data_IF_986095661804
#
_entry.id   IF_986095661804
#
_cell.length_a   1.000
_cell.length_b   1.000
_cell.length_c   1.000
_cell.angle_alpha   90.00
_cell.angle_beta   90.00
_cell.angle_gamma   90.00
#
_symmetry.space_group_name_H-M   'P 1'
#
loop_
_entity.id
_entity.type
_entity.pdbx_description
1 polymer ?
#
# COMPACT_ATOMS: atom_id res chain seq x y z
N UNK A 1 -33.67 11.22 -12.90
CA UNK A 1 -32.48 10.95 -12.79
C UNK A 1 -31.49 10.78 -12.00
N UNK A 2 -31.34 9.63 -11.49
CA UNK A 2 -30.52 9.43 -10.36
C UNK A 2 -28.84 9.70 -11.22
N UNK A 3 -28.07 10.46 -10.44
CA UNK A 3 -26.94 11.04 -10.56
C UNK A 3 -25.58 10.23 -10.18
N UNK A 4 -25.19 9.03 -11.21
CA UNK A 4 -24.39 8.29 -10.53
C UNK A 4 -23.14 8.82 -10.34
N UNK A 5 -22.59 9.58 -9.12
CA UNK A 5 -21.54 9.82 -8.67
C UNK A 5 -20.47 8.31 -8.85
N UNK A 6 -19.90 8.30 -10.36
CA UNK A 6 -18.91 7.15 -10.56
C UNK A 6 -17.21 7.82 -9.28
N UNK A 7 -17.51 6.77 -8.10
CA UNK A 7 -16.04 7.15 -7.78
C UNK A 7 -15.03 5.92 -8.33
N UNK A 8 -13.90 6.97 -8.90
CA UNK A 8 -12.93 5.69 -9.61
C UNK A 8 -11.77 5.57 -8.67
N UNK A 9 -10.66 4.42 -9.21
CA UNK A 9 -9.65 4.06 -8.38
C UNK A 9 -8.52 3.99 -9.05
N UNK A 10 -7.11 3.92 -8.89
CA UNK A 10 -6.12 3.29 -9.29
C UNK A 10 -5.47 2.04 -8.35
N UNK A 11 -4.96 1.17 -8.53
CA UNK A 11 -3.98 0.22 -7.78
C UNK A 11 -2.74 0.65 -8.21
N UNK A 12 -1.86 0.77 -7.09
CA UNK A 12 -0.37 0.77 -7.22
C UNK A 12 0.18 -0.60 -6.51
N UNK A 13 1.04 -1.31 -7.64
CA UNK A 13 1.31 -1.91 -7.32
C UNK A 13 2.99 -2.52 -6.84
N UNK A 14 3.61 -2.64 -5.69
CA UNK A 14 5.15 -1.86 -5.29
C UNK A 14 5.69 -3.15 -5.35
N UNK A 15 6.73 -3.76 -6.38
CA UNK A 15 7.12 -5.35 -5.75
C UNK A 15 8.48 -5.34 -7.15
N UNK A 16 8.98 -5.12 -6.81
CA UNK A 16 10.38 -6.24 -7.80
C UNK A 16 10.09 -7.60 -8.57
N UNK A 17 9.67 -8.14 -7.35
CA UNK A 17 9.43 -9.63 -8.11
C UNK A 17 7.94 -9.94 -9.01
N UNK A 18 7.39 -8.73 -8.98
CA UNK A 18 6.17 -8.76 -10.28
C UNK A 18 6.41 -7.96 -10.81
N UNK A 19 7.80 -7.36 -11.29
CA UNK A 19 8.62 -7.03 -12.61
C UNK A 19 9.48 -7.70 -13.51
N UNK A 20 10.10 -8.27 -12.00
CA UNK A 20 10.80 -9.44 -13.02
C UNK A 20 10.01 -11.01 -13.11
N UNK A 21 8.58 -11.35 -12.88
CA UNK A 21 8.26 -12.15 -12.86
C UNK A 21 8.11 -13.60 -11.81
N UNK A 22 8.64 -13.08 -11.38
CA UNK A 22 9.30 -14.15 -9.81
C UNK A 22 7.96 -14.37 -9.39
N UNK A 23 6.88 -13.36 -9.03
CA UNK A 23 5.76 -13.77 -8.55
C UNK A 23 4.85 -13.36 -9.53
N UNK A 24 3.70 -14.13 -9.26
CA UNK A 24 2.51 -13.60 -10.31
C UNK A 24 1.46 -12.79 -9.34
N UNK A 25 0.99 -11.53 -9.90
CA UNK A 25 -0.01 -10.92 -9.19
C UNK A 25 -1.30 -11.59 -9.32
N UNK A 26 -1.90 -11.83 -7.99
CA UNK A 26 -3.35 -12.45 -7.79
C UNK A 26 -4.19 -11.37 -7.47
N UNK A 27 -3.42 -9.82 -6.45
CA UNK A 27 -3.95 -9.43 -5.74
C UNK A 27 -4.73 -8.27 -6.36
N UNK A 28 -4.56 -7.56 -7.99
CA UNK A 28 -5.13 -7.01 -8.54
C UNK A 28 -6.64 -7.66 -9.05
N UNK A 29 -6.39 -8.71 -9.73
CA UNK A 29 -8.37 -9.02 -9.62
C UNK A 29 -8.78 -9.19 -9.09
N UNK A 30 -8.62 -9.80 -7.63
CA UNK A 30 -9.18 -9.95 -6.27
C UNK A 30 -10.11 -8.44 -6.16
N UNK A 31 -8.64 -7.46 -5.60
CA UNK A 31 -9.24 -5.94 -5.52
C UNK A 31 -10.40 -5.51 -6.09
N UNK A 32 -9.76 -5.50 -7.73
CA UNK A 32 -10.93 -4.98 -8.77
C UNK A 32 -12.07 -6.00 -8.40
N UNK A 33 -12.11 -6.72 -8.44
CA UNK A 33 -13.43 -7.42 -8.13
C UNK A 33 -14.35 -6.71 -7.03
N UNK A 34 -13.79 -6.51 -6.40
CA UNK A 34 -14.25 -6.47 -4.93
C UNK A 34 -14.61 -4.91 -4.77
N UNK A 35 -13.80 -4.40 -5.41
CA UNK A 35 -13.81 -2.43 -5.70
C UNK A 35 -15.39 -2.72 -6.55
N UNK A 36 -15.45 -3.47 -7.65
CA UNK A 36 -16.31 -3.27 -7.85
C UNK A 36 -18.06 -3.46 -7.68
N UNK A 37 -17.95 -4.68 -6.99
CA UNK A 37 -18.85 -4.86 -6.08
C UNK A 37 -19.56 -3.82 -5.90
N UNK A 38 -18.91 -3.15 -4.67
CA UNK A 38 -19.19 -1.55 -3.96
C UNK A 38 -19.12 -0.66 -4.78
N UNK A 39 -19.24 -0.92 -6.09
CA UNK A 39 -19.51 0.14 -7.22
C UNK A 39 -18.38 1.48 -7.10
N UNK A 40 -17.12 0.95 -7.16
CA UNK A 40 -15.71 1.83 -7.38
C UNK A 40 -15.35 0.86 -8.73
N UNK A 41 -15.00 2.14 -9.30
CA UNK A 41 -14.14 1.61 -10.47
C UNK A 41 -12.95 1.62 -11.03
N UNK A 42 -12.02 0.51 -11.13
CA UNK A 42 -10.64 0.94 -11.35
C UNK A 42 -10.27 0.97 -12.31
N UNK A 43 -9.66 2.15 -13.08
CA UNK A 43 -9.51 2.80 -14.00
C UNK A 43 -8.05 2.43 -14.27
N UNK A 44 -7.07 2.13 -13.64
CA UNK A 44 -5.36 2.25 -13.93
C UNK A 44 -5.30 1.09 -12.78
N UNK A 45 -3.98 0.85 -13.23
CA UNK A 45 -2.69 -0.36 -12.38
C UNK A 45 -1.61 -0.23 -12.79
N UNK A 46 -1.02 0.34 -11.79
CA UNK A 46 0.60 0.62 -11.96
C UNK A 46 1.15 -0.66 -11.39
N UNK A 47 2.61 -0.63 -11.70
CA UNK A 47 3.36 -1.83 -11.29
C UNK A 47 4.88 -0.76 -11.30
N UNK A 48 5.06 -0.87 -10.00
CA UNK A 48 6.79 -0.22 -9.73
C UNK A 48 7.59 -0.81 -9.34
N UNK A 49 8.62 -0.67 -9.14
CA UNK A 49 9.59 -1.40 -7.90
C UNK A 49 10.13 -1.00 -6.89
N UNK A 50 10.91 -1.42 -5.67
CA UNK A 50 10.71 -0.80 -4.58
C UNK A 50 11.57 0.09 -4.57
N UNK A 51 11.08 0.78 -4.90
CA UNK A 51 12.64 2.09 -4.84
C UNK A 51 11.30 3.77 -4.43
N UNK A 52 11.59 4.21 -3.80
CA UNK A 52 11.09 5.40 -2.82
C UNK A 52 10.77 6.28 -3.45
N UNK A 53 11.87 6.96 -5.05
CA UNK A 53 11.45 7.50 -5.64
C UNK A 53 10.00 7.34 -6.48
N UNK A 54 10.29 6.16 -7.30
CA UNK A 54 9.32 5.89 -8.41
C UNK A 54 8.01 5.82 -7.44
N UNK A 55 7.68 4.91 -6.55
CA UNK A 55 6.39 5.00 -5.35
C UNK A 55 5.99 6.38 -5.32
N UNK A 56 6.87 7.45 -5.15
CA UNK A 56 6.60 8.76 -4.20
C UNK A 56 6.02 9.06 -5.76
N UNK A 57 7.02 9.64 -6.62
CA UNK A 57 5.72 10.05 -8.00
C UNK A 57 5.12 9.60 -8.52
N UNK A 58 4.79 8.00 -8.54
CA UNK A 58 3.74 7.16 -9.00
C UNK A 58 2.19 7.99 -8.23
N UNK A 59 2.31 7.57 -6.90
CA UNK A 59 1.42 7.84 -6.10
C UNK A 59 0.92 9.25 -5.68
N UNK A 60 1.78 10.24 -6.10
CA UNK A 60 1.40 11.78 -6.57
C UNK A 60 0.43 11.73 -7.68
N UNK A 61 1.40 10.92 -8.08
CA UNK A 61 0.43 11.59 -10.04
C UNK A 61 -0.86 10.76 -9.55
N UNK A 62 -1.08 9.54 -9.45
CA UNK A 62 -2.65 8.30 -9.28
C UNK A 62 -3.59 9.86 -8.29
N UNK A 63 -2.96 9.90 -7.11
CA UNK A 63 -3.82 10.54 -6.43
C UNK A 63 -4.48 11.43 -6.45
N UNK A 64 -4.03 12.61 -7.50
CA UNK A 64 -4.05 13.32 -8.10
C UNK A 64 -5.20 13.10 -9.30
N UNK A 65 -5.41 12.89 -9.42
CA UNK A 65 -6.49 11.80 -10.97
C UNK A 65 -7.56 11.27 -10.40
N UNK A 66 -7.25 10.34 -9.32
CA UNK A 66 -8.18 9.27 -9.51
C UNK A 66 -9.09 9.66 -7.75
N UNK A 67 -10.13 9.11 -7.56
CA UNK A 67 -10.36 9.81 -6.05
C UNK A 67 -9.94 8.58 -4.89
N UNK A 68 -9.52 7.18 -5.42
CA UNK A 68 -8.84 6.53 -4.05
C UNK A 68 -7.50 5.64 -4.77
N UNK A 69 -6.46 5.45 -4.45
CA UNK A 69 -5.43 4.95 -4.82
C UNK A 69 -5.22 3.84 -3.46
N UNK A 70 -5.39 2.23 -3.92
CA UNK A 70 -4.82 1.61 -3.11
C UNK A 70 -3.68 0.74 -3.23
N UNK A 71 -2.38 0.19 -2.79
CA UNK A 71 -1.19 0.26 -2.74
C UNK A 71 -1.17 -1.39 -2.37
N UNK A 72 -1.02 -2.15 -3.34
CA UNK A 72 -0.19 -3.58 -2.61
C UNK A 72 1.47 -4.04 -2.39
N UNK A 73 1.61 -4.63 -1.87
CA UNK A 73 3.16 -4.69 -1.56
C UNK A 73 4.27 -3.84 -0.39
N UNK A 74 5.26 -4.29 -0.04
CA UNK A 74 6.35 -3.12 0.21
C UNK A 74 5.62 -3.19 1.80
N UNK A 75 4.82 -3.97 2.31
CA UNK A 75 4.45 -3.58 3.81
C UNK A 75 4.92 -4.50 4.83
N UNK A 76 5.66 -5.34 4.30
CA UNK A 76 6.56 -6.84 5.35
C UNK A 76 7.34 -5.96 6.24
N UNK A 77 7.98 -6.84 6.98
CA UNK A 77 9.14 -6.73 8.01
C UNK A 77 10.87 -6.58 7.52
N UNK A 78 10.92 -6.40 6.15
CA UNK A 78 12.30 -6.56 5.69
C UNK A 78 12.36 -5.00 5.48
N UNK A 79 13.76 -4.99 5.02
CA UNK A 79 14.58 -3.16 5.00
C UNK A 79 13.70 -3.31 3.33
N UNK A 80 13.80 -4.06 3.00
CA UNK A 80 12.83 -3.88 1.08
C UNK A 80 11.77 -3.25 1.26
N UNK A 81 10.86 -3.63 2.01
CA UNK A 81 9.25 -3.06 2.55
C UNK A 81 9.32 -1.63 2.78
N UNK A 82 8.89 -0.67 2.08
CA UNK A 82 9.56 0.74 2.01
C UNK A 82 8.39 1.34 1.65
N UNK A 83 7.10 1.12 1.55
CA UNK A 83 5.53 1.34 0.99
C UNK A 83 4.84 2.51 2.03
N UNK A 84 5.18 2.14 3.09
CA UNK A 84 4.47 2.97 4.47
C UNK A 84 5.33 4.62 4.48
N UNK A 85 6.90 4.12 4.57
CA UNK A 85 7.78 5.11 4.25
C UNK A 85 7.48 6.19 3.16
N UNK A 86 7.51 6.13 2.18
CA UNK A 86 7.63 6.47 0.61
C UNK A 86 5.89 6.53 0.90
N UNK A 87 4.99 6.64 1.11
CA UNK A 87 3.28 6.81 1.62
C UNK A 87 3.51 8.33 2.34
N UNK A 88 4.34 8.23 3.40
CA UNK A 88 4.59 9.02 4.16
C UNK A 88 5.23 10.61 3.25
N UNK A 89 5.93 10.45 2.49
CA UNK A 89 7.07 11.01 1.98
C UNK A 89 6.49 12.08 1.28
N UNK A 90 4.96 11.01 0.29
CA UNK A 90 4.39 11.32 -1.00
C UNK A 90 3.15 12.70 -0.16
N UNK A 91 2.81 12.11 0.61
CA UNK A 91 2.00 13.56 1.70
C UNK A 91 2.46 14.22 2.36
N UNK A 92 4.03 14.26 2.52
CA UNK A 92 4.54 14.89 3.58
C UNK A 92 4.03 14.95 5.04
N UNK A 93 3.71 13.85 5.80
CA UNK A 93 3.28 12.97 7.17
C UNK A 93 4.48 12.80 7.38
N UNK A 94 4.13 13.08 9.01
CA UNK A 94 5.38 11.74 10.00
C UNK A 94 5.45 10.36 9.49
N UNK A 95 6.87 9.32 9.61
CA UNK A 95 6.65 7.97 10.04
C UNK A 95 7.27 7.81 11.19
N UNK A 96 6.34 7.61 11.62
CA UNK A 96 5.89 6.76 12.74
C UNK A 96 5.37 5.64 13.60
N UNK A 97 5.71 5.16 14.95
CA UNK A 97 4.36 3.94 15.50
C UNK A 97 3.48 4.51 15.53
N UNK A 98 2.65 2.96 14.98
CA UNK A 98 1.23 3.64 15.35
C UNK A 98 1.49 2.58 16.38
N UNK A 99 0.76 3.52 17.66
CA UNK A 99 1.00 2.54 19.46
C UNK A 99 -0.38 1.66 19.41
N UNK A 100 -1.48 1.98 18.85
CA UNK A 100 -2.34 1.13 18.86
C UNK A 100 -1.95 -0.15 17.94
N UNK A 101 -1.34 0.01 16.46
CA UNK A 101 -0.80 -0.88 15.90
C UNK A 101 0.11 -2.01 16.45
N UNK A 102 0.90 -1.12 17.25
CA UNK A 102 1.80 -1.68 17.95
C UNK A 102 1.59 -2.56 18.89
N UNK A 103 0.54 -2.81 20.19
CA UNK A 103 -0.20 -3.15 20.92
C UNK A 103 -0.40 -4.60 20.38
N UNK A 104 -1.47 -4.59 19.53
CA UNK A 104 -2.01 -5.69 18.92
C UNK A 104 -1.06 -6.51 18.20
N UNK A 105 -0.21 -6.11 17.40
CA UNK A 105 0.48 -6.95 16.50
C UNK A 105 2.05 -7.25 17.44
N UNK A 106 2.10 -7.30 18.76
CA UNK A 106 2.84 -7.31 19.87
C UNK A 106 2.37 -8.15 20.43
N UNK A 107 0.71 -8.58 20.58
CA UNK A 107 0.33 -9.72 21.06
C UNK A 107 0.28 -10.85 20.64
N UNK A 108 0.67 -10.90 19.42
CA UNK A 108 0.56 -12.02 18.30
C UNK A 108 1.97 -12.77 18.58
N UNK A 109 3.04 -12.54 19.26
CA UNK A 109 4.50 -12.74 19.32
C UNK A 109 4.95 -12.61 21.03
N UNK A 110 5.53 -13.86 21.11
CA UNK A 110 6.17 -14.34 22.72
C UNK A 110 7.13 -13.14 23.00
N UNK A 111 7.33 -13.07 24.22
CA UNK A 111 8.97 -11.87 24.71
C UNK A 111 9.74 -12.70 23.83
N UNK A 112 10.32 -11.18 23.16
CA UNK A 112 11.75 -11.64 22.38
C UNK A 112 11.63 -11.98 21.13
N UNK A 113 10.24 -12.34 20.74
CA UNK A 113 10.43 -12.65 19.45
C UNK A 113 9.46 -11.24 18.45
N UNK A 114 9.05 -10.43 19.19
CA UNK A 114 8.90 -9.33 18.49
C UNK A 114 9.97 -8.15 18.33
N UNK A 115 10.76 -8.81 17.08
CA UNK A 115 11.99 -8.17 17.14
C UNK A 115 11.57 -6.94 15.50
N UNK A 116 13.00 -5.97 15.60
CA UNK A 116 12.87 -4.70 15.13
C UNK A 116 12.33 -5.18 13.33
N UNK A 117 12.43 -5.95 12.50
CA UNK A 117 11.99 -6.18 11.41
C UNK A 117 10.12 -6.31 11.49
N UNK A 118 9.89 -6.62 12.17
CA UNK A 118 8.69 -7.04 12.65
C UNK A 118 7.69 -6.10 13.48
N UNK A 119 8.41 -5.24 14.30
CA UNK A 119 8.24 -3.58 14.91
C UNK A 119 7.94 -2.76 13.75
N UNK A 120 8.78 -2.95 12.50
CA UNK A 120 8.47 -2.15 11.01
C UNK A 120 6.99 -2.21 10.37
N UNK A 121 6.45 -3.36 10.86
CA UNK A 121 5.12 -3.46 10.04
C UNK A 121 4.54 -2.36 10.94
N UNK A 122 4.34 -1.63 11.91
CA UNK A 122 3.77 -0.70 12.63
C UNK A 122 4.00 0.85 12.39
N UNK A 123 4.93 1.13 12.03
CA UNK A 123 5.35 2.33 11.56
C UNK A 123 4.46 2.80 10.07
N UNK A 124 3.62 3.92 10.59
CA UNK A 124 2.87 4.35 9.54
C UNK A 124 2.82 6.00 9.42
N UNK A 125 2.92 6.24 8.30
CA UNK A 125 2.20 7.75 7.98
C UNK A 125 0.97 8.25 9.31
N UNK A 126 1.52 9.21 9.96
CA UNK A 126 0.34 10.06 10.80
C UNK A 126 0.28 11.58 10.73
#
# INVERSE_FOLDING_TARGET
MSKNIKVNAAILIIGNEILSGRTQDTNTSTLATWLNSIGIKVDEVRVVPDEENMIVETLNFLRKTYDYVFTTGGIGPTHDDITAQSVSKAFGKKYEIHKEAFKILKSYYKPGEFNEGRQKMVWMPS
#
